data_IF_337311645363
#
_entry.id   IF_337311645363
#
_cell.length_a   1.000
_cell.length_b   1.000
_cell.length_c   1.000
_cell.angle_alpha   90.00
_cell.angle_beta   90.00
_cell.angle_gamma   90.00
#
_symmetry.space_group_name_H-M   'P 1'
#
loop_
_entity.id
_entity.type
_entity.pdbx_description
1 polymer ?
#
# COMPACT_ATOMS: atom_id res chain seq x y z
N UNK A 1 -3.49 11.29 -31.66
CA UNK A 1 -1.64 12.42 -30.79
C UNK A 1 -1.18 10.83 -30.52
N UNK A 2 0.44 10.81 -31.27
CA UNK A 2 0.69 10.04 -31.44
C UNK A 2 1.51 9.54 -29.52
N UNK A 3 1.00 8.61 -28.99
CA UNK A 3 1.96 8.32 -27.66
C UNK A 3 2.98 7.43 -27.73
N UNK A 4 4.11 8.10 -28.52
CA UNK A 4 5.09 7.54 -28.49
C UNK A 4 5.93 7.96 -27.34
N UNK A 5 6.60 6.89 -26.28
CA UNK A 5 7.51 7.17 -25.25
C UNK A 5 8.28 8.54 -25.90
N UNK A 6 8.19 9.53 -24.69
CA UNK A 6 9.29 10.36 -24.85
C UNK A 6 10.87 9.17 -24.95
N UNK A 7 11.60 9.83 -25.54
CA UNK A 7 12.47 9.25 -25.59
C UNK A 7 13.87 9.41 -24.60
N UNK A 8 14.56 8.43 -23.76
CA UNK A 8 15.38 9.17 -23.05
C UNK A 8 16.40 9.91 -23.55
N UNK A 9 16.19 10.81 -23.22
CA UNK A 9 17.52 11.95 -22.89
C UNK A 9 18.09 12.33 -22.22
N UNK A 10 19.68 12.31 -21.72
CA UNK A 10 20.95 12.52 -20.65
C UNK A 10 19.92 13.68 -20.39
N UNK A 11 19.39 14.75 -20.88
CA UNK A 11 19.33 15.79 -20.67
C UNK A 11 17.75 15.89 -20.54
N UNK A 12 17.43 16.27 -18.82
CA UNK A 12 15.59 16.47 -18.47
C UNK A 12 15.32 18.29 -18.27
N UNK A 13 14.76 18.53 -18.84
CA UNK A 13 14.88 20.14 -18.62
C UNK A 13 14.18 20.72 -17.46
N UNK A 14 13.27 19.70 -17.22
CA UNK A 14 12.18 20.27 -15.77
C UNK A 14 12.74 19.39 -14.55
N UNK A 15 13.50 18.35 -14.97
CA UNK A 15 15.02 18.39 -13.85
C UNK A 15 15.69 19.48 -13.42
N UNK A 16 16.35 20.10 -14.57
CA UNK A 16 17.23 21.60 -14.26
C UNK A 16 16.02 22.42 -13.55
N UNK A 17 14.96 23.12 -14.35
CA UNK A 17 14.32 23.72 -13.80
C UNK A 17 14.14 23.53 -11.95
N UNK A 18 13.61 22.28 -11.69
CA UNK A 18 12.82 21.88 -10.89
C UNK A 18 14.58 22.31 -9.59
N UNK A 19 15.30 21.83 -9.80
CA UNK A 19 16.45 22.03 -9.28
C UNK A 19 17.38 23.64 -8.48
N UNK A 20 16.94 24.34 -9.96
CA UNK A 20 17.44 25.29 -9.81
C UNK A 20 16.49 26.17 -9.19
N UNK A 21 15.21 26.01 -9.19
CA UNK A 21 13.91 26.83 -8.58
C UNK A 21 13.97 25.96 -6.29
N UNK A 22 14.78 24.78 -6.66
CA UNK A 22 14.72 24.17 -5.04
C UNK A 22 14.88 25.02 -4.06
N UNK A 23 16.08 25.40 -3.87
CA UNK A 23 16.22 26.25 -3.26
C UNK A 23 15.72 27.61 -2.43
N UNK A 24 14.96 28.20 -3.36
CA UNK A 24 13.87 29.22 -3.23
C UNK A 24 12.32 28.56 -2.66
N UNK A 25 12.48 27.11 -3.29
CA UNK A 25 10.98 26.42 -2.69
C UNK A 25 10.76 25.71 -1.34
N UNK A 26 12.05 24.97 -1.12
CA UNK A 26 12.86 24.55 0.04
C UNK A 26 11.89 24.99 1.51
N UNK A 27 12.26 25.90 1.59
CA UNK A 27 12.03 27.06 2.82
C UNK A 27 10.69 26.99 3.12
N UNK A 28 9.76 27.19 1.99
CA UNK A 28 8.72 27.00 2.13
C UNK A 28 7.43 26.06 2.20
N UNK A 29 8.08 24.72 2.17
CA UNK A 29 7.48 23.63 1.88
C UNK A 29 6.92 23.57 3.05
N UNK A 30 5.31 23.16 3.21
CA UNK A 30 5.06 22.60 4.11
C UNK A 30 4.68 20.48 4.27
N UNK A 31 4.73 20.30 2.75
CA UNK A 31 4.84 18.66 2.57
C UNK A 31 5.39 18.47 1.37
N UNK A 32 6.46 17.71 1.35
CA UNK A 32 7.28 17.29 0.52
C UNK A 32 6.67 15.82 0.29
N UNK A 33 6.08 15.56 -0.85
CA UNK A 33 5.90 13.80 -1.43
C UNK A 33 6.46 13.13 -2.44
N UNK A 34 7.24 12.15 -2.08
CA UNK A 34 8.28 11.36 -3.37
C UNK A 34 7.28 10.38 -3.80
N UNK A 35 6.84 10.26 -5.00
CA UNK A 35 6.25 9.63 -5.43
C UNK A 35 6.95 9.23 -7.23
N UNK A 36 6.24 7.96 -7.81
CA UNK A 36 6.80 7.51 -8.70
C UNK A 36 6.80 6.21 -9.28
N UNK A 37 7.94 5.76 -9.80
CA UNK A 37 8.56 3.97 -10.28
C UNK A 37 8.39 3.39 -8.81
N UNK A 38 9.66 3.59 -8.40
CA UNK A 38 10.12 3.29 -7.20
C UNK A 38 11.62 4.44 -7.00
N UNK A 39 11.17 5.24 -5.45
CA UNK A 39 12.14 6.90 -5.42
C UNK A 39 13.38 6.35 -5.09
N UNK A 40 13.53 5.03 -4.07
CA UNK A 40 14.45 4.48 -3.71
C UNK A 40 15.65 4.15 -5.19
N UNK A 41 15.12 3.86 -6.16
CA UNK A 41 15.98 3.66 -7.34
C UNK A 41 16.30 5.11 -7.73
N UNK A 42 15.77 6.14 -7.54
CA UNK A 42 16.51 7.58 -8.37
C UNK A 42 16.82 8.38 -7.29
N UNK A 43 17.88 8.73 -8.31
CA UNK A 43 19.18 9.59 -7.62
C UNK A 43 18.65 11.05 -6.89
N UNK A 44 17.63 11.45 -7.59
CA UNK A 44 16.88 12.24 -7.00
C UNK A 44 15.99 12.29 -5.74
N UNK A 45 15.91 11.58 -5.22
CA UNK A 45 15.30 11.33 -3.81
C UNK A 45 16.47 11.43 -3.06
N UNK A 46 17.52 10.46 -3.16
CA UNK A 46 18.95 11.09 -2.67
C UNK A 46 19.63 11.95 -2.55
N UNK A 47 19.52 13.00 -3.33
CA UNK A 47 19.28 14.66 -3.44
C UNK A 47 18.57 15.46 -2.86
N UNK A 48 17.82 14.94 -2.92
CA UNK A 48 16.36 15.67 -1.90
C UNK A 48 16.93 15.45 -0.92
N UNK A 49 16.98 14.45 0.12
CA UNK A 49 17.48 13.75 1.44
C UNK A 49 19.12 14.18 1.96
N UNK A 50 19.69 14.31 0.81
CA UNK A 50 21.24 15.30 1.13
C UNK A 50 20.98 16.37 1.13
N UNK A 51 20.38 17.06 0.31
CA UNK A 51 19.80 18.63 0.67
C UNK A 51 18.94 19.15 2.01
N UNK A 52 18.56 18.13 2.76
CA UNK A 52 17.49 18.41 3.98
C UNK A 52 18.84 18.23 4.98
N UNK A 53 19.60 17.24 4.80
CA UNK A 53 20.90 17.22 5.91
C UNK A 53 22.10 18.55 5.46
N UNK A 54 22.38 19.00 4.42
CA UNK A 54 23.48 19.82 4.35
C UNK A 54 22.80 20.98 4.75
N UNK A 55 21.50 20.93 4.74
CA UNK A 55 20.36 22.45 4.92
C UNK A 55 19.62 22.58 6.69
N UNK A 56 20.08 21.89 7.77
CA UNK A 56 19.54 21.22 8.58
C UNK A 56 18.02 22.37 9.62
N UNK A 57 18.60 23.64 9.84
CA UNK A 57 18.16 25.12 9.97
C UNK A 57 17.13 25.74 9.19
N UNK A 58 16.89 25.24 8.18
CA UNK A 58 15.99 25.92 6.45
C UNK A 58 14.50 25.55 7.11
N UNK A 59 14.47 24.03 6.92
CA UNK A 59 12.49 24.21 7.23
C UNK A 59 12.63 22.71 8.01
N UNK A 60 12.81 22.98 9.58
CA UNK A 60 12.50 21.65 10.73
C UNK A 60 11.15 21.16 10.40
N UNK A 61 10.04 22.47 9.68
CA UNK A 61 8.72 21.69 10.19
C UNK A 61 8.41 21.11 8.79
N UNK A 62 8.97 20.56 7.98
CA UNK A 62 8.85 19.82 6.80
C UNK A 62 8.19 18.52 6.85
N UNK A 63 7.31 18.23 6.67
CA UNK A 63 6.39 16.94 6.41
C UNK A 63 7.05 16.00 5.15
N UNK A 64 7.75 15.16 5.25
CA UNK A 64 8.71 14.23 4.13
C UNK A 64 7.70 13.11 4.41
N UNK A 65 7.62 12.70 3.02
CA UNK A 65 6.33 11.74 2.44
C UNK A 65 7.17 11.08 1.23
N UNK A 66 7.79 9.69 1.39
CA UNK A 66 8.46 8.93 0.51
C UNK A 66 7.51 7.24 0.12
N UNK A 67 7.17 7.11 -0.83
CA UNK A 67 6.51 6.07 -1.80
C UNK A 67 7.51 4.94 -2.00
N UNK A 68 7.23 3.67 -1.49
CA UNK A 68 8.01 2.70 -1.86
C UNK A 68 7.92 1.40 -1.44
N UNK A 69 8.23 0.83 -2.60
CA UNK A 69 7.57 -0.83 -2.98
C UNK A 69 8.34 -1.63 -1.77
N UNK A 70 9.58 -0.84 -0.80
CA UNK A 70 10.31 -1.74 -0.05
C UNK A 70 11.15 -2.90 0.02
N UNK A 71 11.53 -2.99 -1.71
CA UNK A 71 12.49 -4.04 -2.31
C UNK A 71 13.19 -3.64 -3.37
N UNK A 72 14.12 -2.62 -2.75
CA UNK A 72 15.09 -1.80 -3.78
C UNK A 72 16.18 -3.05 -3.41
N UNK A 73 17.52 -3.05 -3.90
CA UNK A 73 18.74 -3.11 -3.97
C UNK A 73 19.14 -3.08 -2.74
N UNK A 74 19.94 -4.24 -1.74
CA UNK A 74 20.01 -3.66 -0.62
C UNK A 74 21.07 -2.06 -0.56
N UNK A 75 22.20 -2.38 -1.20
CA UNK A 75 22.83 -0.92 -1.04
C UNK A 75 22.49 -0.01 -1.39
N UNK A 76 21.31 0.43 -1.78
CA UNK A 76 20.34 1.85 -2.29
C UNK A 76 19.23 1.81 -0.69
N UNK A 77 18.66 0.26 -0.22
CA UNK A 77 18.13 0.73 1.05
C UNK A 77 18.58 0.81 2.13
N UNK A 78 20.53 0.36 2.13
CA UNK A 78 20.80 0.87 3.44
C UNK A 78 21.07 1.81 3.63
N UNK A 79 21.67 3.19 2.17
CA UNK A 79 21.54 3.93 1.96
C UNK A 79 20.19 4.84 2.43
N UNK A 80 19.44 4.71 1.82
CA UNK A 80 18.16 5.35 2.50
C UNK A 80 17.97 5.14 3.80
N UNK A 81 17.94 4.14 4.40
CA UNK A 81 17.93 3.66 6.17
C UNK A 81 18.90 4.53 6.66
N UNK A 82 20.51 4.90 6.50
CA UNK A 82 21.04 6.02 6.95
C UNK A 82 20.66 7.42 6.95
N UNK A 83 20.58 7.82 5.92
CA UNK A 83 20.05 9.12 5.88
C UNK A 83 18.29 9.57 6.04
N UNK A 84 18.16 8.28 6.22
CA UNK A 84 16.49 8.52 7.11
C UNK A 84 16.62 8.63 8.36
N UNK A 85 17.80 7.61 8.89
CA UNK A 85 18.37 7.68 10.54
C UNK A 85 18.63 9.25 10.89
N UNK A 86 19.87 9.75 9.97
CA UNK A 86 20.61 10.83 10.19
C UNK A 86 19.21 12.16 10.32
N UNK A 87 18.62 12.23 9.49
CA UNK A 87 17.41 13.39 9.46
C UNK A 87 16.25 13.68 10.74
N UNK A 88 15.68 12.14 11.13
CA UNK A 88 14.78 11.77 12.04
C UNK A 88 15.79 12.24 13.60
N UNK A 89 16.63 11.13 13.90
CA UNK A 89 17.55 11.24 14.88
C UNK A 89 17.75 13.07 15.26
N UNK A 90 18.38 13.87 13.87
CA UNK A 90 18.69 15.22 14.50
C UNK A 90 17.48 16.29 14.28
N UNK A 91 16.30 15.76 13.98
CA UNK A 91 14.81 16.61 13.69
C UNK A 91 14.86 17.53 12.98
N UNK A 92 15.41 17.10 12.02
CA UNK A 92 16.06 18.08 10.99
C UNK A 92 14.35 18.08 9.73
N UNK A 93 13.41 17.55 10.33
CA UNK A 93 12.33 17.38 9.33
C UNK A 93 10.71 17.53 10.67
N UNK A 94 9.71 18.12 10.30
CA UNK A 94 8.44 17.47 11.39
C UNK A 94 8.31 16.14 11.23
N UNK A 95 7.88 15.19 10.19
CA UNK A 95 7.64 14.35 10.22
C UNK A 95 8.59 13.66 8.99
N UNK A 96 8.33 12.63 8.92
CA UNK A 96 9.14 11.84 8.29
C UNK A 96 7.91 10.14 7.86
N UNK A 97 7.56 10.14 6.81
CA UNK A 97 6.65 8.93 6.71
C UNK A 97 7.13 7.93 5.25
N UNK A 98 7.26 6.60 5.44
CA UNK A 98 7.23 5.93 4.15
C UNK A 98 5.71 5.26 3.98
N UNK A 99 5.23 5.18 2.85
CA UNK A 99 3.90 4.93 1.86
C UNK A 99 4.81 3.32 1.09
N UNK A 100 4.12 2.55 1.50
CA UNK A 100 4.30 1.44 0.54
C UNK A 100 2.91 0.65 0.48
N UNK A 101 2.49 -0.48 -0.50
CA UNK A 101 1.46 -1.05 -0.51
C UNK A 101 1.71 -2.63 -0.80
N UNK A 102 0.40 -3.48 0.10
CA UNK A 102 0.25 -4.73 0.00
C UNK A 102 -1.47 -5.00 0.03
N UNK A 103 -1.95 -6.17 -1.09
CA UNK A 103 -3.21 -5.96 -0.84
C UNK A 103 -3.64 -8.00 -0.22
N UNK A 104 -2.78 -8.13 0.38
CA UNK A 104 -2.86 -9.73 0.90
C UNK A 104 -1.79 -10.16 1.48
N UNK A 105 -1.43 -10.79 1.92
CA UNK A 105 -0.55 -11.94 2.45
C UNK A 105 0.56 -13.20 1.56
N UNK A 106 1.42 -13.34 1.98
CA UNK A 106 2.12 -14.39 1.24
C UNK A 106 2.16 -14.48 -0.01
N UNK A 107 1.99 -15.73 -1.04
CA UNK A 107 1.68 -16.04 -2.43
C UNK A 107 0.80 -15.29 -3.04
N UNK A 108 -0.38 -14.67 -2.54
CA UNK A 108 -1.20 -14.31 -2.33
C UNK A 108 -1.08 -13.12 -2.76
N UNK A 109 -0.30 -12.21 -2.00
CA UNK A 109 0.35 -10.89 -2.48
C UNK A 109 1.22 -10.91 -3.57
N UNK A 110 2.20 -11.88 -3.53
CA UNK A 110 3.21 -11.85 -4.78
C UNK A 110 2.53 -12.08 -6.18
N UNK A 111 1.31 -12.71 -6.34
CA UNK A 111 0.28 -13.02 -7.26
C UNK A 111 -0.52 -11.87 -7.44
N UNK A 112 -0.67 -10.98 -6.95
CA UNK A 112 -1.54 -9.91 -7.07
C UNK A 112 -0.58 -8.67 -7.41
N UNK A 113 0.90 -8.50 -6.71
CA UNK A 113 2.06 -7.86 -7.37
C UNK A 113 2.81 -8.74 -7.84
N UNK A 114 2.63 -8.52 -8.83
CA UNK A 114 3.58 -9.18 -9.82
C UNK A 114 5.40 -8.57 -9.93
N UNK A 115 6.16 -9.33 -9.28
CA UNK A 115 7.60 -9.19 -8.91
C UNK A 115 7.98 -8.58 -7.94
N UNK A 116 7.05 -8.79 -6.39
CA UNK A 116 7.12 -8.89 -5.08
C UNK A 116 7.79 -9.65 -4.70
N UNK A 117 8.88 -9.69 -3.88
CA UNK A 117 9.49 -10.47 -3.10
C UNK A 117 8.79 -10.44 -1.42
N UNK A 118 7.81 -10.85 -1.28
CA UNK A 118 7.21 -10.94 0.35
C UNK A 118 7.85 -10.87 1.04
N UNK A 119 9.16 -11.87 1.37
CA UNK A 119 9.68 -12.15 2.31
C UNK A 119 10.49 -10.65 2.67
N UNK A 120 11.66 -10.08 1.61
CA UNK A 120 12.40 -8.76 1.56
C UNK A 120 11.39 -8.08 2.14
N UNK A 121 10.40 -7.34 1.06
CA UNK A 121 8.76 -6.78 1.51
C UNK A 121 9.39 -6.43 2.97
N UNK A 122 8.72 -7.79 3.81
CA UNK A 122 8.34 -7.62 5.36
C UNK A 122 9.68 -7.29 5.99
N UNK A 123 10.43 -8.18 5.97
CA UNK A 123 11.93 -8.27 6.08
C UNK A 123 12.45 -6.69 6.47
N UNK A 124 12.51 -6.20 5.62
CA UNK A 124 12.71 -4.29 5.13
C UNK A 124 11.96 -3.47 5.63
N UNK A 125 10.67 -3.64 5.72
CA UNK A 125 9.40 -2.75 7.21
C UNK A 125 10.24 -3.05 8.32
N UNK A 126 9.95 -4.22 8.98
CA UNK A 126 10.27 -4.40 9.89
C UNK A 126 11.76 -3.53 10.10
N UNK A 127 13.06 -4.08 9.76
CA UNK A 127 14.56 -3.46 9.83
C UNK A 127 14.61 -1.86 9.96
N UNK A 128 13.23 -0.80 8.52
CA UNK A 128 12.92 0.12 8.66
C UNK A 128 12.76 0.91 9.93
N UNK A 129 11.50 0.14 10.48
CA UNK A 129 10.98 0.56 11.85
C UNK A 129 12.18 0.33 12.74
N UNK A 130 13.07 -0.74 13.03
CA UNK A 130 14.38 -0.51 14.19
C UNK A 130 15.10 0.24 14.06
N UNK A 131 15.74 0.78 12.38
CA UNK A 131 16.56 1.22 12.40
C UNK A 131 16.07 3.00 12.76
N UNK A 132 15.35 3.28 12.45
CA UNK A 132 14.65 4.82 11.91
C UNK A 132 13.39 4.74 13.26
N UNK A 133 13.34 4.91 14.22
CA UNK A 133 12.14 4.23 15.27
C UNK A 133 11.88 5.88 15.40
N UNK A 134 11.85 7.31 14.58
CA UNK A 134 11.20 8.11 14.94
C UNK A 134 10.05 8.63 13.63
N UNK A 135 10.61 7.58 12.55
CA UNK A 135 9.93 7.27 11.24
C UNK A 135 8.55 6.60 11.57
N UNK A 136 7.76 6.96 10.45
CA UNK A 136 6.36 5.99 10.06
C UNK A 136 6.56 5.37 9.18
N UNK A 137 5.36 3.98 9.29
CA UNK A 137 5.27 3.28 7.45
C UNK A 137 3.80 2.98 7.66
N UNK A 138 3.24 3.56 6.63
CA UNK A 138 1.69 3.22 6.35
C UNK A 138 1.64 2.11 5.24
N UNK A 139 1.24 1.34 5.38
CA UNK A 139 0.51 -0.07 4.16
C UNK A 139 -0.85 0.89 3.60
N UNK A 140 -0.45 1.22 2.58
CA UNK A 140 -1.63 0.98 1.51
C UNK A 140 -2.22 -0.16 1.13
N UNK A 141 -3.60 -0.15 1.52
CA UNK A 141 -4.49 -1.60 1.07
C UNK A 141 -5.34 -0.92 -0.06
N UNK A 142 -5.21 -1.29 -1.22
CA UNK A 142 -6.27 -1.50 -2.22
C UNK A 142 -7.19 -2.68 -2.42
N UNK A 143 -8.11 -2.52 -1.60
CA UNK A 143 -8.99 -3.91 -1.06
C UNK A 143 -9.80 -4.39 -2.38
N UNK A 144 -9.40 -5.09 -3.18
CA UNK A 144 -10.27 -5.99 -4.10
C UNK A 144 -10.04 -7.65 -3.51
N UNK A 145 -11.16 -8.19 -5.16
CA UNK A 145 -11.62 -9.34 -4.91
C UNK A 145 -10.67 -10.31 -4.28
N UNK A 146 -9.36 -10.10 -4.84
CA UNK A 146 -8.40 -10.97 -4.52
C UNK A 146 -7.77 -10.90 -3.13
N UNK A 147 -8.28 -10.01 -2.11
CA UNK A 147 -7.65 -9.98 -0.90
C UNK A 147 -8.38 -10.51 -0.01
N UNK A 148 -9.55 -10.72 0.12
CA UNK A 148 -10.43 -11.43 0.91
C UNK A 148 -9.77 -12.54 1.48
N UNK A 149 -9.28 -13.73 0.73
CA UNK A 149 -9.29 -14.66 1.36
C UNK A 149 -8.38 -14.49 2.19
N UNK A 150 -6.81 -14.14 2.38
CA UNK A 150 -5.98 -13.87 3.25
C UNK A 150 -6.01 -12.69 3.75
N UNK A 151 -6.65 -11.76 4.10
CA UNK A 151 -6.85 -10.24 4.37
C UNK A 151 -6.42 -10.19 5.76
N UNK A 152 -6.97 -10.92 6.82
CA UNK A 152 -6.76 -11.64 8.42
C UNK A 152 -5.64 -11.83 8.51
N UNK A 153 -4.55 -12.58 7.77
CA UNK A 153 -3.20 -12.59 7.58
C UNK A 153 -2.24 -11.45 7.47
N UNK A 154 -2.69 -10.58 6.44
CA UNK A 154 -1.86 -9.22 6.37
C UNK A 154 -2.62 -8.32 7.96
N UNK A 155 -3.41 -8.33 8.34
CA UNK A 155 -3.88 -7.47 9.63
C UNK A 155 -3.36 -8.20 11.13
N UNK A 156 -3.27 -9.94 10.91
CA UNK A 156 -1.96 -10.16 12.03
C UNK A 156 -0.80 -10.11 12.23
N UNK A 157 0.08 -9.66 10.77
CA UNK A 157 0.90 -9.32 10.51
C UNK A 157 1.23 -7.45 11.05
N UNK A 158 0.67 -7.01 10.62
CA UNK A 158 0.48 -5.61 10.94
C UNK A 158 0.13 -5.19 12.76
N UNK A 159 -1.02 -6.07 13.32
CA UNK A 159 -0.56 -5.84 14.01
C UNK A 159 0.31 -6.53 15.07
N UNK A 160 1.33 -7.50 15.01
CA UNK A 160 2.47 -7.81 15.48
C UNK A 160 3.38 -6.80 15.08
N UNK A 161 3.72 -6.25 13.91
CA UNK A 161 4.86 -5.10 13.89
C UNK A 161 4.49 -3.60 14.64
N UNK A 162 2.99 -3.55 14.52
CA UNK A 162 2.87 -2.47 15.54
C UNK A 162 2.60 -2.48 17.16
N UNK A 163 2.93 -3.61 17.85
CA UNK A 163 3.29 -4.33 19.13
C UNK A 163 4.92 -4.49 19.09
N UNK A 164 5.20 -5.38 18.41
CA UNK A 164 7.12 -4.83 18.07
C UNK A 164 7.52 -3.38 18.42
N UNK A 165 7.36 -2.42 17.55
CA UNK A 165 7.36 -1.44 17.19
C UNK A 165 6.97 0.03 18.50
N UNK A 166 5.85 -0.57 19.14
CA UNK A 166 5.31 0.07 20.20
C UNK A 166 6.57 0.92 20.95
N UNK A 167 7.01 2.10 21.40
CA UNK A 167 8.09 2.42 22.38
C UNK A 167 7.25 2.69 23.34
N UNK A 168 6.07 3.30 23.46
CA UNK A 168 5.50 4.44 24.77
C UNK A 168 6.12 5.64 24.56
N UNK A 169 6.96 5.91 23.76
CA UNK A 169 7.72 7.68 23.60
C UNK A 169 7.28 8.13 22.28
N UNK A 170 6.45 7.36 21.34
CA UNK A 170 6.58 8.35 20.37
C UNK A 170 5.38 9.29 19.71
N UNK A 171 6.07 10.41 20.71
CA UNK A 171 5.09 11.84 21.30
C UNK A 171 4.47 12.01 19.58
N UNK A 172 4.54 11.71 18.33
CA UNK A 172 3.87 12.89 17.12
C UNK A 172 3.40 11.35 16.25
N UNK A 173 3.91 10.21 16.24
CA UNK A 173 3.26 9.20 15.38
C UNK A 173 3.26 7.54 15.21
N UNK A 174 2.20 7.14 15.16
CA UNK A 174 2.07 5.54 14.75
C UNK A 174 3.44 4.78 13.93
N UNK A 175 4.13 4.10 14.78
CA UNK A 175 4.83 3.15 13.84
C UNK A 175 4.68 2.96 12.52
N UNK A 176 3.29 2.03 12.63
CA UNK A 176 2.64 1.67 11.28
C UNK A 176 1.10 1.82 11.37
N UNK A 177 0.81 2.03 10.15
CA UNK A 177 -0.22 2.27 10.06
C UNK A 177 -1.29 1.01 8.98
N UNK A 178 -2.18 0.74 8.99
CA UNK A 178 -2.97 -0.15 7.44
C UNK A 178 -4.34 0.88 7.18
N UNK A 179 -4.03 1.08 5.97
CA UNK A 179 -4.76 2.34 5.13
C UNK A 179 -5.48 1.76 4.44
N UNK A 180 -6.67 1.39 4.42
CA UNK A 180 -7.27 0.38 3.22
C UNK A 180 -8.38 1.25 2.66
N UNK A 181 -8.31 0.87 1.09
CA UNK A 181 -9.54 2.02 0.37
C UNK A 181 -10.29 0.94 -0.83
N UNK A 182 -11.03 1.11 -1.32
CA UNK A 182 -11.62 -0.24 -2.09
C UNK A 182 -11.32 0.07 -3.48
N UNK A 183 -10.83 -0.67 -4.37
CA UNK A 183 -10.57 -0.97 -5.79
C UNK A 183 -11.79 -0.35 -6.81
N UNK A 184 -12.42 0.83 -7.33
CA UNK A 184 -13.28 0.43 -8.10
C UNK A 184 -13.70 0.63 -9.31
N UNK A 185 -12.18 0.25 -10.32
CA UNK A 185 -11.86 0.07 -11.82
C UNK A 185 -10.52 -0.36 -11.36
N UNK A 186 -9.97 -1.29 -12.24
CA UNK A 186 -11.24 -1.64 -13.10
C UNK A 186 -12.01 -2.49 -12.55
N UNK A 187 -13.17 -2.38 -13.26
CA UNK A 187 -14.76 -3.28 -12.03
C UNK A 187 -14.87 -4.47 -11.78
N UNK A 188 -13.99 -5.24 -13.00
CA UNK A 188 -13.92 -6.86 -12.80
C UNK A 188 -13.02 -7.74 -11.63
N UNK A 189 -12.53 -6.43 -11.10
CA UNK A 189 -11.56 -6.87 -9.85
C UNK A 189 -12.24 -5.76 -8.24
N UNK A 190 -13.35 -5.43 -8.69
CA UNK A 190 -14.14 -5.26 -7.40
C UNK A 190 -14.35 -5.91 -6.34
N UNK A 191 -14.17 -6.09 -5.19
CA UNK A 191 -15.01 -6.76 -4.07
C UNK A 191 -16.33 -6.96 -4.47
N UNK A 192 -17.25 -5.63 -4.57
CA UNK A 192 -18.39 -5.79 -5.25
C UNK A 192 -18.81 -7.23 -6.16
N UNK A 193 -18.41 -7.84 -7.00
CA UNK A 193 -17.82 -9.24 -7.40
C UNK A 193 -18.22 -10.11 -6.73
N UNK A 194 -17.58 -10.38 -5.69
CA UNK A 194 -17.46 -11.82 -4.71
C UNK A 194 -19.02 -11.93 -3.88
N UNK A 195 -19.23 -13.20 -4.01
CA UNK A 195 -20.30 -13.88 -3.16
C UNK A 195 -20.56 -12.83 -1.50
N UNK A 196 -21.65 -13.30 -1.27
CA UNK A 196 -21.59 -13.03 0.07
C UNK A 196 -21.26 -13.76 0.84
N UNK A 197 -20.49 -14.47 1.13
CA UNK A 197 -19.62 -15.52 2.10
C UNK A 197 -18.26 -14.41 2.23
N UNK A 198 -18.28 -13.41 1.24
CA UNK A 198 -16.87 -13.08 1.50
C UNK A 198 -17.11 -11.65 2.30
N UNK A 199 -18.26 -11.14 2.16
CA UNK A 199 -18.65 -9.76 2.80
C UNK A 199 -18.62 -10.21 4.27
N UNK A 200 -19.28 -11.90 4.91
CA UNK A 200 -19.53 -12.12 6.11
C UNK A 200 -17.96 -12.12 6.67
N UNK A 201 -17.05 -12.82 5.14
CA UNK A 201 -15.00 -12.63 6.19
C UNK A 201 -14.85 -11.34 6.40
N UNK A 202 -15.10 -10.57 5.67
CA UNK A 202 -14.83 -9.09 5.55
C UNK A 202 -15.12 -8.45 7.44
N UNK A 203 -16.41 -8.85 7.69
CA UNK A 203 -16.91 -8.50 8.76
C UNK A 203 -16.26 -9.04 10.33
N UNK A 204 -15.85 -10.67 10.25
CA UNK A 204 -15.02 -11.20 10.85
C UNK A 204 -13.48 -10.47 10.99
N UNK A 205 -12.86 -9.90 9.75
CA UNK A 205 -11.72 -9.27 9.86
C UNK A 205 -11.86 -7.66 10.76
N UNK A 206 -12.92 -7.37 10.38
CA UNK A 206 -13.35 -6.39 11.58
C UNK A 206 -13.43 -6.81 12.51
N UNK A 207 -13.84 -7.62 13.04
CA UNK A 207 -14.26 -8.31 14.55
C UNK A 207 -12.58 -8.26 14.84
N UNK A 208 -11.66 -8.86 14.25
CA UNK A 208 -10.23 -9.44 14.56
C UNK A 208 -9.31 -7.84 14.86
N UNK A 209 -9.63 -7.45 13.97
CA UNK A 209 -9.20 -5.66 14.14
C UNK A 209 -9.98 -4.69 15.56
N UNK A 210 -10.86 -5.02 15.83
CA UNK A 210 -11.80 -4.85 16.98
C UNK A 210 -11.02 -5.41 18.08
N UNK A 211 -10.52 -6.78 17.89
CA UNK A 211 -9.67 -7.59 19.16
C UNK A 211 -8.60 -6.69 19.10
N UNK A 212 -7.96 -6.50 18.42
CA UNK A 212 -6.72 -5.86 18.72
C UNK A 212 -6.22 -4.50 18.21
N UNK A 213 -7.55 -4.40 18.99
CA UNK A 213 -7.85 -2.40 18.99
C UNK A 213 -7.05 -2.15 20.47
N UNK A 214 -6.35 -1.21 20.56
CA UNK A 214 -5.94 -0.62 22.00
C UNK A 214 -6.53 -1.11 23.20
N UNK A 215 -5.53 -1.13 24.01
CA UNK A 215 -6.37 -1.35 25.76
C UNK A 215 -6.68 0.54 26.17
N UNK A 216 -7.83 0.42 26.94
CA UNK A 216 -8.81 2.07 26.48
C UNK A 216 -7.75 3.02 27.88
N UNK A 217 -6.64 2.61 28.69
CA UNK A 217 -5.71 2.85 29.22
C UNK A 217 -5.05 4.27 28.15
N UNK A 218 -4.15 3.62 27.76
CA UNK A 218 -3.11 4.37 26.75
C UNK A 218 -3.47 6.14 26.27
N UNK A 219 -4.94 6.10 25.98
CA UNK A 219 -5.30 7.32 25.31
C UNK A 219 -4.97 8.31 26.37
N UNK A 220 -5.39 8.28 27.46
CA UNK A 220 -4.62 9.27 28.82
C UNK A 220 -3.87 10.33 28.57
N UNK A 221 -3.01 9.48 28.04
CA UNK A 221 -1.20 10.18 28.24
C UNK A 221 -1.16 10.58 26.54
N UNK A 222 -1.80 10.58 25.55
CA UNK A 222 -1.08 11.56 24.41
C UNK A 222 -0.42 10.23 23.86
N UNK A 223 0.50 9.18 24.09
CA UNK A 223 1.32 8.04 23.54
C UNK A 223 0.41 7.26 22.61
N UNK A 224 1.27 7.05 21.70
CA UNK A 224 1.60 6.02 20.29
C UNK A 224 0.86 4.57 21.09
N UNK A 225 -0.47 4.00 20.31
CA UNK A 225 -0.60 2.56 20.73
C UNK A 225 -0.29 1.32 20.31
N UNK A 226 -0.20 0.34 20.37
CA UNK A 226 0.34 -1.19 19.86
C UNK A 226 -0.59 -1.64 19.14
N UNK A 227 -2.07 -1.26 18.81
CA UNK A 227 -3.22 -1.81 18.14
C UNK A 227 -3.74 -0.86 17.11
N UNK A 228 -5.23 -1.34 16.60
CA UNK A 228 -5.37 -1.02 15.21
C UNK A 228 -6.23 0.86 16.14
N UNK A 229 -6.40 2.10 15.28
CA UNK A 229 -7.11 2.30 15.56
C UNK A 229 -8.62 2.76 14.99
N UNK A 230 -9.16 3.54 16.12
CA UNK A 230 -10.84 3.71 15.11
C UNK A 230 -10.65 4.05 14.12
N UNK A 231 -9.85 4.80 13.28
CA UNK A 231 -10.07 5.27 12.10
C UNK A 231 -9.61 4.06 11.12
N UNK A 232 -8.60 3.41 11.90
CA UNK A 232 -8.47 2.03 10.41
C UNK A 232 -9.15 1.14 10.47
N UNK A 233 -10.21 1.22 11.24
CA UNK A 233 -11.09 0.02 11.48
C UNK A 233 -12.51 0.83 10.49
N UNK A 234 -12.63 2.38 10.76
CA UNK A 234 -14.02 3.02 10.09
C UNK A 234 -13.57 2.86 8.83
N UNK A 235 -12.44 2.66 8.04
CA UNK A 235 -12.08 2.54 6.85
C UNK A 235 -12.19 1.75 6.11
N UNK A 236 -12.02 0.13 7.23
CA UNK A 236 -12.39 -0.74 6.64
C UNK A 236 -13.62 -1.48 6.57
N UNK A 237 -14.82 -0.84 7.87
CA UNK A 237 -16.20 -0.59 7.90
C UNK A 237 -16.73 0.01 6.13
N UNK A 238 -16.35 0.62 5.81
CA UNK A 238 -16.78 1.77 4.67
C UNK A 238 -16.77 0.67 3.19
N UNK A 239 -15.41 0.01 3.60
CA UNK A 239 -16.00 -1.17 2.24
C UNK A 239 -16.45 -2.48 2.60
N UNK A 240 -17.14 -2.82 3.42
CA UNK A 240 -18.03 -2.98 3.61
C UNK A 240 -19.69 -2.76 3.43
N UNK A 241 -19.90 -1.98 3.84
CA UNK A 241 -20.89 -0.49 3.24
C UNK A 241 -20.58 -0.24 1.54
N UNK A 242 -19.63 -0.41 1.05
CA UNK A 242 -19.61 -0.22 -0.66
C UNK A 242 -20.10 -1.86 -1.59
N UNK A 243 -19.61 -2.80 -0.52
CA UNK A 243 -20.01 -4.03 -0.69
C UNK A 243 -21.36 -4.25 -0.88
N UNK A 244 -22.21 -4.57 0.36
CA UNK A 244 -23.29 -4.19 1.11
C UNK A 244 -24.33 -3.08 0.00
N UNK A 245 -23.76 -2.37 -0.27
CA UNK A 245 -24.76 -1.13 -1.54
C UNK A 245 -25.73 -1.81 -2.48
N UNK A 246 -26.44 -1.62 -2.71
CA UNK A 246 -27.35 -2.25 -3.88
C UNK A 246 -26.46 -2.19 -5.19
N UNK A 247 -26.91 -3.32 -5.63
CA UNK A 247 -26.27 -3.71 -6.74
C UNK A 247 -27.87 -4.39 -8.00
N UNK A 248 -28.70 -3.48 -8.22
CA UNK A 248 -29.82 -3.61 -9.07
C UNK A 248 -29.26 -4.57 -10.63
N UNK A 249 -28.30 -4.81 -11.03
CA UNK A 249 -27.77 -4.45 -12.21
C UNK A 249 -27.50 -6.46 -12.70
N UNK A 250 -28.12 -7.18 -12.81
CA UNK A 250 -27.45 -8.63 -12.85
C UNK A 250 -26.46 -8.74 -14.00
N UNK A 251 -26.69 -7.82 -15.29
CA UNK A 251 -26.25 -7.86 -15.88
C UNK A 251 -24.42 -7.44 -15.64
N UNK A 252 -24.38 -6.24 -14.90
CA UNK A 252 -22.98 -5.55 -14.65
C UNK A 252 -22.67 -6.91 -13.95
N UNK A 253 -23.33 -7.49 -12.83
CA UNK A 253 -22.42 -8.73 -12.15
C UNK A 253 -21.76 -9.79 -12.84
N UNK A 254 -22.35 -9.83 -14.01
CA UNK A 254 -22.48 -11.40 -14.52
C UNK A 254 -20.92 -10.99 -15.77
N UNK A 255 -21.10 -9.69 -16.56
CA UNK A 255 -20.23 -9.05 -17.08
C UNK A 255 -18.88 -9.57 -16.59
N UNK A 256 -18.98 -8.32 -15.41
CA UNK A 256 -17.66 -8.01 -14.43
C UNK A 256 -17.34 -9.65 -13.99
N UNK A 257 -18.20 -10.54 -13.57
CA UNK A 257 -17.22 -11.76 -13.25
C UNK A 257 -17.01 -12.83 -14.21
N UNK A 258 -17.52 -12.69 -15.49
CA UNK A 258 -17.15 -12.82 -16.87
C UNK A 258 -15.78 -12.34 -16.99
N UNK A 259 -15.19 -11.00 -17.06
CA UNK A 259 -14.25 -10.02 -17.50
C UNK A 259 -12.96 -10.90 -16.56
N UNK A 260 -13.04 -11.00 -15.47
CA UNK A 260 -12.73 -11.63 -14.02
C UNK A 260 -11.74 -12.47 -14.78
N UNK A 261 -12.70 -13.88 -14.81
CA UNK A 261 -11.81 -14.87 -15.65
C UNK A 261 -11.27 -14.98 -16.53
N UNK A 262 -11.63 -14.51 -17.55
CA UNK A 262 -10.92 -13.85 -19.23
C UNK A 262 -9.42 -12.94 -18.44
N UNK A 263 -9.73 -12.45 -17.55
CA UNK A 263 -8.41 -11.24 -17.46
C UNK A 263 -7.59 -12.53 -16.54
N UNK A 264 -7.51 -13.15 -15.49
CA UNK A 264 -6.92 -13.58 -14.55
C UNK A 264 -6.44 -14.86 -15.26
N UNK A 265 -7.30 -15.50 -16.17
CA UNK A 265 -6.74 -16.32 -17.10
C UNK A 265 -5.80 -16.30 -18.14
N UNK A 266 -5.76 -14.90 -18.76
CA UNK A 266 -4.90 -14.31 -19.81
C UNK A 266 -3.44 -14.38 -18.86
N UNK A 267 -3.75 -14.04 -17.46
CA UNK A 267 -2.79 -13.08 -16.77
C UNK A 267 -1.51 -14.65 -16.02
N UNK A 268 -2.50 -15.66 -15.87
CA UNK A 268 -1.43 -16.87 -15.71
C UNK A 268 -1.17 -17.36 -16.68
N UNK A 269 -1.71 -16.97 -17.68
CA UNK A 269 -1.01 -17.55 -19.36
C UNK A 269 0.45 -16.57 -19.30
N UNK A 270 0.17 -15.51 -19.62
CA UNK A 270 1.27 -14.52 -19.52
C UNK A 270 2.49 -14.23 -18.54
N UNK A 271 2.22 -14.49 -17.41
CA UNK A 271 3.11 -14.54 -16.11
C UNK A 271 3.35 -16.19 -15.20
N UNK A 272 2.77 -17.07 -16.19
CA UNK A 272 3.33 -18.13 -15.62
C UNK A 272 2.76 -18.55 -14.24
N UNK A 273 1.57 -18.31 -13.86
CA UNK A 273 1.21 -18.36 -12.85
C UNK A 273 0.09 -19.40 -12.82
N UNK A 274 -0.56 -19.52 -11.66
CA UNK A 274 -1.50 -20.43 -11.53
C UNK A 274 -2.89 -19.61 -10.19
N UNK A 275 -3.87 -19.66 -10.77
CA UNK A 275 -4.68 -19.35 -10.13
C UNK A 275 -5.64 -19.86 -8.53
N UNK A 276 -5.75 -21.02 -9.33
CA UNK A 276 -6.50 -21.72 -8.11
C UNK A 276 -5.23 -22.67 -7.14
N UNK A 277 -4.26 -22.80 -7.62
CA UNK A 277 -3.18 -23.03 -6.87
C UNK A 277 -2.63 -22.00 -5.63
N UNK A 278 -2.89 -20.55 -6.11
CA UNK A 278 -2.76 -19.32 -5.20
C UNK A 278 -3.83 -19.47 -4.53
N UNK A 279 -5.30 -19.36 -4.90
CA UNK A 279 -6.72 -19.31 -4.41
C UNK A 279 -7.38 -20.16 -4.37
N UNK A 280 -6.98 -21.81 -4.16
CA UNK A 280 -7.65 -22.37 -3.19
C UNK A 280 -8.99 -21.92 -2.88
N UNK A 281 -9.39 -20.90 -1.85
CA UNK A 281 -10.56 -20.69 -1.22
C UNK A 281 -11.30 -19.92 -2.33
N UNK A 282 -10.91 -19.19 -3.61
CA UNK A 282 -11.66 -18.65 -4.38
C UNK A 282 -12.40 -19.69 -5.75
N UNK A 283 -12.27 -21.28 -5.35
CA UNK A 283 -12.20 -22.16 -6.49
C UNK A 283 -13.63 -22.36 -6.87
N UNK A 284 -15.22 -21.89 -6.15
CA UNK A 284 -16.39 -22.20 -6.11
C UNK A 284 -16.55 -20.99 -7.16
N UNK A 285 -15.91 -19.70 -6.79
CA UNK A 285 -15.88 -18.24 -7.49
C UNK A 285 -15.67 -18.52 -8.37
N UNK A 286 -14.24 -18.68 -9.15
CA UNK A 286 -13.46 -18.58 -10.04
C UNK A 286 -14.64 -19.51 -11.37
N UNK A 287 -15.41 -20.30 -10.87
CA UNK A 287 -16.01 -21.57 -11.27
C UNK A 287 -17.10 -20.98 -12.13
N UNK A 288 -17.75 -19.79 -10.81
CA UNK A 288 -18.87 -18.98 -11.51
C UNK A 288 -18.36 -17.90 -12.00
N UNK A 289 -17.21 -17.69 -11.85
CA UNK A 289 -16.71 -16.64 -13.22
C UNK A 289 -16.76 -17.08 -14.77
N UNK A 290 -16.02 -18.47 -15.03
CA UNK A 290 -15.80 -19.10 -15.69
C UNK A 290 -17.20 -19.61 -16.87
N UNK A 291 -18.29 -19.92 -15.87
CA UNK A 291 -19.38 -19.82 -16.67
C UNK A 291 -20.16 -18.35 -16.69
N UNK A 292 -19.81 -17.54 -16.31
CA UNK A 292 -20.05 -16.16 -16.55
C UNK A 292 -19.88 -15.71 -17.80
N UNK A 293 -18.52 -15.87 -17.68
CA UNK A 293 -17.83 -15.65 -19.34
C UNK A 293 -18.15 -16.24 -20.62
N UNK A 294 -18.74 -17.25 -20.50
CA UNK A 294 -20.05 -18.42 -21.70
C UNK A 294 -21.17 -17.13 -22.46
N UNK A 295 -21.68 -16.90 -21.41
CA UNK A 295 -23.10 -15.94 -21.04
C UNK A 295 -22.66 -14.69 -21.61
N UNK A 296 -21.55 -14.00 -21.97
CA UNK A 296 -20.82 -12.86 -22.26
C UNK A 296 -21.11 -13.19 -24.16
N UNK A 297 -21.67 -12.70 -24.95
CA UNK A 297 -21.78 -13.24 -26.31
C UNK A 297 -21.15 -11.63 -26.98
N UNK A 298 -20.00 -12.05 -27.23
CA UNK A 298 -19.00 -11.01 -27.67
C UNK A 298 -19.86 -10.38 -29.04
N UNK A 299 -19.89 -9.25 -28.93
CA UNK A 299 -20.21 -8.44 -29.96
C UNK A 299 -19.36 -8.97 -31.18
N UNK A 300 -20.02 -9.37 -32.08
CA UNK A 300 -19.25 -9.99 -33.68
C UNK A 300 -18.99 -8.67 -33.87
N UNK A 301 -17.81 -7.98 -34.37
CA UNK A 301 -17.26 -6.93 -34.87
C UNK A 301 -17.54 -7.19 -36.71
#
# INVERSE_FOLDING_TARGET
ADMMPIPYKNFNPYEQAFWKWWPDLYPDLHTLRITGGEPILHKGTFRVLDYIIDNPDVNPELEISINSNFCPPDELFDKFIEKSKYITENDLVWNYSVYTSVESWGDQAVYIRDGLDFNKFWENIDRFLTEVPKASVTIMSTYNALSAPNFHKLIEGVFQLKQKHYNGKRYRHYAILLDVAYLRQPSHQSLRILPTKWIDKMKEDIELMKKYREDKYLHIYGHGHSGFYDFEIEKFRRLIDYAESPLDDVDWLMKNRGDFFNFFNEYDNRRKKDFLSTFPELFDFWENCRRASWSVKVPKI
#
